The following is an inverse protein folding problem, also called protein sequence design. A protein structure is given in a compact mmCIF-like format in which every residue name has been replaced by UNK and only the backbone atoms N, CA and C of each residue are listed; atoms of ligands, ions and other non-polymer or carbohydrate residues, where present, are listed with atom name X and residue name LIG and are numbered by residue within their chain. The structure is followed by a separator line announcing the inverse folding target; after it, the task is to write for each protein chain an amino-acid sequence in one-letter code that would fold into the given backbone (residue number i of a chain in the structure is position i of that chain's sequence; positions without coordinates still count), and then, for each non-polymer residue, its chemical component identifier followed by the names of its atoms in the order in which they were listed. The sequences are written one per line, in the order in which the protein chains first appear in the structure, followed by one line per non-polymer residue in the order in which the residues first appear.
data_IF_426005083550
#
_entry.id   IF_426005083550
#
_cell.length_a   1.000
_cell.length_b   1.000
_cell.length_c   1.000
_cell.angle_alpha   90.00
_cell.angle_beta   90.00
_cell.angle_gamma   90.00
#
_symmetry.space_group_name_H-M   'P 1'
#
loop_
_entity.id
_entity.type
_entity.pdbx_description
1 polymer ?
#
# COMPACT_ATOMS: atom_id res chain seq x y z
N UNK A 1 -18.60 -9.94 -0.98
CA UNK A 1 -17.41 -9.61 -1.83
C UNK A 1 -16.42 -9.05 -1.52
N UNK A 2 -16.03 -8.10 -0.99
CA UNK A 2 -15.21 -7.16 -0.65
C UNK A 2 -14.40 -8.57 0.07
N UNK A 3 -14.79 -9.01 1.24
CA UNK A 3 -13.83 -9.91 1.81
C UNK A 3 -13.16 -11.06 0.91
N UNK A 4 -13.66 -11.65 0.06
CA UNK A 4 -13.21 -12.31 -0.77
C UNK A 4 -11.89 -11.80 -1.83
N UNK A 5 -11.98 -10.54 -2.07
CA UNK A 5 -11.37 -9.69 -2.95
C UNK A 5 -10.10 -9.80 -1.99
N UNK A 6 -10.33 -8.91 -1.03
CA UNK A 6 -9.11 -8.93 0.55
C UNK A 6 -8.51 -9.52 1.00
N UNK A 7 -9.30 -10.75 1.06
CA UNK A 7 -8.41 -12.34 1.16
C UNK A 7 -7.35 -12.57 0.68
N UNK A 8 -8.01 -12.33 -0.84
CA UNK A 8 -6.49 -12.97 -1.48
C UNK A 8 -5.43 -12.07 -1.84
N UNK A 9 -5.65 -10.71 -1.89
CA UNK A 9 -4.43 -9.30 -1.47
C UNK A 9 -3.63 -9.59 -0.29
N UNK A 10 -4.19 -10.60 0.67
CA UNK A 10 -3.74 -10.65 2.02
C UNK A 10 -3.32 -11.45 1.85
N UNK A 11 -3.18 -13.08 1.29
CA UNK A 11 -2.59 -13.92 1.45
C UNK A 11 -1.44 -13.94 1.84
N UNK A 12 -0.74 -14.62 2.77
CA UNK A 12 0.44 -14.45 2.70
C UNK A 12 1.71 -14.87 1.64
N UNK A 13 1.04 -15.73 0.83
CA UNK A 13 1.95 -15.91 -0.44
C UNK A 13 1.91 -14.82 -1.33
N UNK A 14 1.43 -13.24 -1.59
CA UNK A 14 1.11 -12.32 -1.63
C UNK A 14 1.61 -11.45 -1.75
N UNK A 15 2.60 -11.60 -0.04
CA UNK A 15 2.96 -10.65 0.84
C UNK A 15 4.63 -10.28 1.08
N UNK A 16 5.00 -9.30 1.04
CA UNK A 16 6.31 -9.35 1.70
C UNK A 16 6.21 -8.71 2.82
N UNK A 17 7.27 -9.23 4.20
CA UNK A 17 7.36 -8.49 5.37
C UNK A 17 8.47 -8.01 5.07
N UNK A 18 8.78 -6.66 5.88
CA UNK A 18 10.46 -5.84 5.62
C UNK A 18 10.61 -5.71 7.00
N UNK A 19 11.90 -6.01 7.65
CA UNK A 19 11.97 -5.18 9.03
C UNK A 19 12.96 -4.43 8.77
N UNK A 20 12.32 -3.08 8.82
CA UNK A 20 13.49 -1.78 8.99
C UNK A 20 14.66 -1.99 9.94
N UNK A 21 15.92 -1.50 9.23
CA UNK A 21 16.86 -0.74 10.20
C UNK A 21 17.29 0.67 9.62
N UNK A 22 17.73 1.45 11.10
CA UNK A 22 17.99 3.08 10.51
C UNK A 22 18.64 2.72 9.06
N UNK A 23 18.21 3.68 8.34
CA UNK A 23 18.96 4.21 6.85
C UNK A 23 18.25 3.35 5.72
N UNK A 24 17.46 2.57 6.25
CA UNK A 24 16.96 1.65 4.65
C UNK A 24 15.51 2.63 4.02
N UNK A 25 15.85 2.14 2.64
CA UNK A 25 14.55 2.97 1.69
C UNK A 25 13.68 1.64 1.03
N UNK A 26 12.69 2.02 1.65
CA UNK A 26 11.75 1.08 0.25
C UNK A 26 11.15 1.99 -0.78
N UNK A 27 10.94 1.32 -1.41
CA UNK A 27 10.33 2.23 -2.94
C UNK A 27 9.06 0.99 -3.59
N UNK A 28 7.50 1.21 -3.59
CA UNK A 28 7.03 0.34 -4.11
C UNK A 28 5.95 1.12 -5.51
N UNK A 29 5.64 0.31 -5.68
CA UNK A 29 4.71 1.23 -6.69
C UNK A 29 3.05 0.75 -6.14
N UNK A 30 2.61 1.99 -6.02
CA UNK A 30 1.12 2.02 -5.41
C UNK A 30 -0.03 2.09 -6.29
N UNK A 31 0.23 1.81 -7.53
CA UNK A 31 -0.82 1.41 -8.13
C UNK A 31 -1.17 -0.29 -8.51
N UNK A 32 -0.23 -0.99 -7.79
CA UNK A 32 -0.29 -2.63 -7.75
C UNK A 32 0.22 -3.08 -6.37
N UNK A 33 0.34 -2.07 -5.56
CA UNK A 33 0.40 -3.04 -3.74
C UNK A 33 -0.24 -2.52 -3.28
N UNK A 34 -0.66 -3.28 -2.08
CA UNK A 34 -1.48 -2.56 -0.56
C UNK A 34 -0.17 -2.78 0.24
N UNK A 35 0.07 -1.62 1.68
CA UNK A 35 0.97 -2.30 2.60
C UNK A 35 0.34 -1.56 3.62
N UNK A 36 0.75 -2.52 4.93
CA UNK A 36 0.24 -2.45 6.27
C UNK A 36 1.77 -2.21 6.72
N UNK A 37 1.16 -0.98 7.81
CA UNK A 37 1.98 -0.72 8.88
C UNK A 37 1.86 -1.65 10.35
N UNK A 38 2.63 -2.87 10.84
CA UNK A 38 2.51 -3.71 11.73
C UNK A 38 2.97 -2.73 12.74
N UNK A 39 1.97 -2.68 13.74
CA UNK A 39 1.81 -2.49 15.26
C UNK A 39 2.07 -3.27 16.37
N UNK A 40 3.44 -3.72 15.67
CA UNK A 40 3.92 -4.77 16.87
C UNK A 40 5.38 -4.58 18.00
N UNK A 41 5.28 -3.24 17.90
CA UNK A 41 6.43 -2.11 18.51
C UNK A 41 6.39 -1.61 20.08
N UNK A 42 5.08 -1.67 20.43
CA UNK A 42 4.52 -0.97 21.85
C UNK A 42 5.20 0.60 21.57
N UNK A 43 5.71 1.02 22.79
CA UNK A 43 6.19 1.86 23.34
C UNK A 43 7.45 2.27 22.63
N UNK A 44 8.25 1.26 21.70
CA UNK A 44 9.83 2.05 21.09
C UNK A 44 9.21 3.15 20.00
N UNK A 45 10.26 3.89 20.10
CA UNK A 45 9.85 5.11 18.90
C UNK A 45 10.41 4.43 17.39
N UNK A 46 9.66 5.11 16.45
CA UNK A 46 9.73 4.64 15.39
C UNK A 46 9.55 5.95 14.39
N UNK A 47 10.44 6.27 13.19
CA UNK A 47 10.30 7.52 12.62
C UNK A 47 10.66 6.42 11.27
N UNK A 48 9.59 7.35 10.43
CA UNK A 48 9.70 7.07 8.96
C UNK A 48 9.20 8.77 7.99
N UNK A 49 10.05 8.53 6.88
CA UNK A 49 10.29 9.89 6.79
C UNK A 49 9.09 9.07 4.93
N UNK A 50 8.22 9.93 3.93
CA UNK A 50 7.79 9.31 2.94
C UNK A 50 7.32 10.71 1.87
N UNK A 51 8.36 10.42 0.69
CA UNK A 51 7.77 10.90 -0.16
C UNK A 51 6.71 10.40 -1.37
N UNK A 52 6.14 11.03 -1.83
CA UNK A 52 5.23 10.31 -2.69
C UNK A 52 5.48 11.35 -4.20
N UNK A 53 5.09 10.46 -5.16
CA UNK A 53 5.14 10.97 -7.47
C UNK A 53 3.79 11.33 -7.14
N UNK A 54 3.50 11.99 -7.77
CA UNK A 54 1.97 12.10 -8.13
C UNK A 54 1.84 11.17 -9.31
N UNK A 55 0.15 10.68 -9.47
CA UNK A 55 0.07 9.65 -10.06
C UNK A 55 -1.13 10.28 -10.54
N UNK A 56 -1.17 9.41 -12.12
CA UNK A 56 -2.52 9.41 -12.89
C UNK A 56 -3.68 8.92 -12.87
N UNK A 57 -4.76 9.60 -13.18
CA UNK A 57 -5.96 8.99 -13.08
C UNK A 57 -6.21 7.16 -13.37
N UNK A 58 -6.63 6.85 -12.29
CA UNK A 58 -7.24 4.96 -12.10
C UNK A 58 -7.67 4.24 -14.04
N UNK A 59 -7.79 3.74 -15.08
CA UNK A 59 -8.40 3.69 -15.75
C UNK A 59 -9.03 1.89 -15.92
N UNK A 60 -10.21 1.75 -15.94
CA UNK A 60 -10.81 0.13 -15.55
C UNK A 60 -10.73 -0.74 -16.88
N UNK A 61 -10.28 -1.29 -16.76
CA UNK A 61 -10.76 -2.93 -18.08
C UNK A 61 -11.56 -2.05 -18.96
N UNK A 62 -12.65 -1.92 -18.79
CA UNK A 62 -13.79 -1.26 -19.78
C UNK A 62 -12.92 0.30 -20.27
N UNK A 63 -12.04 0.49 -20.24
CA UNK A 63 -11.32 1.86 -20.86
C UNK A 63 -12.08 2.99 -19.64
N UNK A 64 -12.54 2.95 -18.72
CA UNK A 64 -13.35 4.32 -18.13
C UNK A 64 -12.09 4.16 -17.13
N UNK A 65 -12.24 6.08 -16.73
CA UNK A 65 -11.68 6.39 -16.23
C UNK A 65 -12.22 6.85 -14.56
N UNK A 66 -11.71 6.57 -13.10
CA UNK A 66 -12.39 6.81 -12.11
C UNK A 66 -12.68 8.68 -12.30
N UNK A 67 -13.76 8.83 -11.68
CA UNK A 67 -14.63 10.17 -11.09
C UNK A 67 -14.50 10.54 -9.57
N UNK A 68 -14.07 11.87 -9.57
CA UNK A 68 -14.40 12.51 -8.16
C UNK A 68 -15.78 12.64 -7.87
N UNK A 69 -16.54 12.14 -6.80
CA UNK A 69 -17.37 12.24 -6.61
C UNK A 69 -17.66 13.67 -5.96
N UNK A 70 -16.62 13.66 -4.34
CA UNK A 70 -16.74 15.01 -3.61
C UNK A 70 -15.20 15.33 -3.28
N UNK A 71 -14.65 16.33 -3.26
CA UNK A 71 -13.47 16.96 -2.44
C UNK A 71 -13.31 17.24 -1.30
#
# INVERSE_FOLDING_TARGET
LYEVFQSYVTAPENTVRWRWQAGDVAIWDNRATQHYAVNDYGDQHRVVRRATVDGDVPIGVDGRRSITHVK
#
